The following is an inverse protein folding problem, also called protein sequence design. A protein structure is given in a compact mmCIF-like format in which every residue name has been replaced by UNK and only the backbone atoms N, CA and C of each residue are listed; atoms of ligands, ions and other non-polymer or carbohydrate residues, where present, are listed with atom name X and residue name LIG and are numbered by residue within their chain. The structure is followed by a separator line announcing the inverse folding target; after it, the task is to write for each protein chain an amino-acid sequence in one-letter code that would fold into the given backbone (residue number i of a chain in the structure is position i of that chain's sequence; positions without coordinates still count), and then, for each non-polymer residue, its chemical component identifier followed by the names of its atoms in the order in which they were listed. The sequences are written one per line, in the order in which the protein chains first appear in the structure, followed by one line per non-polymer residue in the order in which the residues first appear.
data_IF_148566834284
#
_entry.id   IF_148566834284
#
_cell.length_a   1.000
_cell.length_b   1.000
_cell.length_c   1.000
_cell.angle_alpha   90.00
_cell.angle_beta   90.00
_cell.angle_gamma   90.00
#
_symmetry.space_group_name_H-M   'P 1'
#
loop_
_entity.id
_entity.type
_entity.pdbx_description
1 polymer ?
#
# COMPACT_ATOMS: atom_id res chain seq x y z
N UNK A 1 -14.99 20.11 20.84
CA UNK A 1 -14.11 20.61 22.56
C UNK A 1 -13.77 19.70 23.64
N UNK A 2 -12.86 18.85 23.68
CA UNK A 2 -12.53 18.08 24.58
C UNK A 2 -11.05 18.74 24.87
N UNK A 3 -10.49 18.66 26.41
CA UNK A 3 -10.08 19.50 27.34
C UNK A 3 -8.62 18.64 27.21
N UNK A 4 -7.86 18.89 25.84
CA UNK A 4 -6.53 18.48 26.08
C UNK A 4 -5.86 19.28 24.90
N UNK A 5 -6.40 20.16 24.38
CA UNK A 5 -5.79 21.08 23.40
C UNK A 5 -5.37 22.30 24.39
N UNK A 6 -5.11 22.12 25.78
CA UNK A 6 -4.55 23.25 26.44
C UNK A 6 -3.12 23.62 26.95
N UNK A 7 -2.27 22.26 26.47
CA UNK A 7 -0.91 22.51 27.02
C UNK A 7 0.28 21.90 26.17
N UNK A 8 -0.07 22.55 24.81
CA UNK A 8 0.85 22.81 23.72
C UNK A 8 1.08 23.84 22.11
N UNK A 9 0.14 25.00 23.39
CA UNK A 9 0.47 26.15 22.42
C UNK A 9 1.40 27.70 23.32
N UNK A 10 2.13 27.51 23.75
CA UNK A 10 3.44 28.06 23.88
C UNK A 10 4.87 28.12 23.17
N UNK A 11 5.34 27.41 22.32
CA UNK A 11 6.70 27.21 21.90
C UNK A 11 6.90 26.89 20.85
N UNK A 12 5.70 27.64 19.57
CA UNK A 12 6.69 27.48 18.36
C UNK A 12 5.63 28.55 17.49
N UNK A 13 5.90 30.07 17.62
CA UNK A 13 5.50 30.74 16.56
C UNK A 13 6.21 30.47 15.41
N UNK A 14 5.57 29.81 13.99
CA UNK A 14 5.24 29.94 12.92
C UNK A 14 4.66 28.57 11.95
N UNK A 15 3.33 29.44 11.39
CA UNK A 15 2.81 28.42 10.22
C UNK A 15 1.83 27.14 11.04
N UNK A 16 0.30 27.88 10.89
CA UNK A 16 -0.72 27.02 10.47
C UNK A 16 -1.07 26.00 11.27
N UNK A 17 -1.55 25.45 12.67
CA UNK A 17 -2.70 25.16 13.16
C UNK A 17 -3.70 25.58 12.40
N UNK A 18 -3.98 25.00 11.37
CA UNK A 18 -5.30 24.99 10.53
C UNK A 18 -6.12 24.17 11.47
N UNK A 19 -6.45 24.26 12.44
CA UNK A 19 -8.05 23.50 13.18
C UNK A 19 -9.13 23.74 12.24
N UNK A 20 -9.21 23.44 11.58
CA UNK A 20 -10.59 23.40 10.12
C UNK A 20 -11.51 23.20 11.53
N UNK A 21 -12.61 24.14 11.83
CA UNK A 21 -13.82 23.71 12.00
C UNK A 21 -14.63 23.17 11.19
N UNK A 22 -14.85 21.28 11.60
CA UNK A 22 -15.89 20.73 10.66
C UNK A 22 -17.03 21.20 10.71
N UNK A 23 -17.80 21.28 9.52
CA UNK A 23 -19.13 21.92 9.40
C UNK A 23 -19.93 20.34 9.84
N UNK A 24 -19.62 20.14 8.42
CA UNK A 24 -20.62 18.38 8.26
C UNK A 24 -19.48 17.27 7.38
N UNK A 25 -20.21 16.45 8.14
CA UNK A 25 -19.12 15.15 7.54
C UNK A 25 -20.06 13.77 7.35
N UNK A 26 -19.50 13.17 6.10
CA UNK A 26 -20.60 12.30 5.03
C UNK A 26 -19.09 11.15 5.18
N UNK A 27 -19.33 10.22 5.62
CA UNK A 27 -18.87 8.67 4.77
C UNK A 27 -19.93 7.99 5.12
N UNK A 28 -19.81 7.44 3.37
CA UNK A 28 -20.23 6.05 2.91
C UNK A 28 -19.32 5.48 2.33
N UNK A 29 -19.42 3.93 3.30
CA UNK A 29 -18.79 2.72 3.34
C UNK A 29 -19.58 1.71 2.49
N UNK A 30 -19.27 1.14 1.61
CA UNK A 30 -20.17 -0.27 0.92
C UNK A 30 -19.00 -1.08 0.53
N UNK A 31 -19.57 -2.71 1.02
CA UNK A 31 -18.45 -3.80 0.82
C UNK A 31 -19.18 -4.71 0.57
N UNK A 32 -19.21 -4.70 -0.33
CA UNK A 32 -19.86 -6.36 -0.89
C UNK A 32 -19.21 -7.45 -2.19
N UNK A 33 -19.40 -8.79 -1.02
CA UNK A 33 -18.68 -9.64 -2.00
C UNK A 33 -20.08 -10.33 -2.86
N UNK A 34 -19.35 -10.48 -3.87
CA UNK A 34 -19.94 -11.22 -4.85
C UNK A 34 -19.87 -12.60 -5.42
N UNK A 35 -19.77 -13.53 -3.92
CA UNK A 35 -19.16 -14.83 -4.96
C UNK A 35 -19.58 -15.73 -6.04
N UNK A 36 -20.52 -15.04 -6.36
CA UNK A 36 -21.36 -15.97 -7.36
C UNK A 36 -19.77 -15.72 -9.09
N UNK A 37 -19.48 -14.96 -8.98
CA UNK A 37 -18.23 -14.28 -9.85
C UNK A 37 -16.75 -13.93 -9.50
N UNK A 38 -16.50 -14.26 -8.22
CA UNK A 38 -15.66 -14.18 -7.35
C UNK A 38 -14.99 -12.65 -7.48
N UNK A 39 -16.19 -11.70 -7.08
CA UNK A 39 -15.50 -10.68 -6.81
C UNK A 39 -16.12 -10.05 -6.16
N UNK A 40 -14.90 -9.16 -5.24
CA UNK A 40 -15.05 -8.11 -3.89
C UNK A 40 -14.77 -6.86 -4.42
N UNK A 41 -16.05 -6.14 -3.74
CA UNK A 41 -15.79 -4.45 -4.31
C UNK A 41 -16.28 -3.73 -2.86
N UNK A 42 -15.18 -2.67 -3.12
CA UNK A 42 -14.95 -1.96 -1.74
C UNK A 42 -15.20 -0.82 -1.92
N UNK A 43 -15.90 0.24 -1.67
CA UNK A 43 -16.19 1.73 -1.62
C UNK A 43 -16.07 2.44 -0.72
N UNK A 44 -15.06 3.13 -0.46
CA UNK A 44 -15.52 4.17 0.84
C UNK A 44 -15.37 5.28 -0.20
N UNK A 45 -16.04 6.53 0.92
CA UNK A 45 -16.41 7.83 0.29
C UNK A 45 -16.63 8.58 1.36
N UNK A 46 -15.76 9.83 1.73
CA UNK A 46 -16.00 10.83 2.92
C UNK A 46 -15.67 12.08 2.04
N UNK A 47 -16.67 13.03 2.37
CA UNK A 47 -17.21 14.39 1.99
C UNK A 47 -16.92 14.85 3.32
N UNK A 48 -16.47 15.76 3.49
CA UNK A 48 -16.05 16.88 4.98
C UNK A 48 -16.22 18.40 4.28
N UNK A 49 -16.86 18.98 4.56
CA UNK A 49 -16.97 20.32 4.42
C UNK A 49 -16.82 20.92 5.93
N UNK A 50 -15.98 22.71 5.37
CA UNK A 50 -15.48 23.47 6.70
C UNK A 50 -15.95 24.82 6.40
N UNK A 51 -16.44 25.10 7.73
CA UNK A 51 -16.52 26.55 7.50
C UNK A 51 -15.67 27.43 7.03
N UNK A 52 -14.10 26.81 7.54
CA UNK A 52 -13.48 28.44 6.87
C UNK A 52 -12.61 27.85 5.59
N UNK A 53 -12.58 26.34 4.82
CA UNK A 53 -12.04 25.76 3.96
C UNK A 53 -12.65 25.60 2.66
N UNK A 54 -11.97 25.24 1.90
CA UNK A 54 -12.72 24.22 0.38
C UNK A 54 -13.41 23.08 1.11
N UNK A 55 -14.15 22.35 0.44
CA UNK A 55 -14.78 21.04 0.38
C UNK A 55 -13.46 20.33 0.00
N UNK A 56 -13.73 18.84 1.09
CA UNK A 56 -12.65 17.89 1.33
C UNK A 56 -13.31 16.65 0.41
N UNK A 57 -13.17 16.11 -0.92
CA UNK A 57 -13.93 15.19 -1.19
C UNK A 57 -12.70 13.80 -0.93
N UNK A 58 -12.98 12.69 -0.31
CA UNK A 58 -11.82 11.48 -0.69
C UNK A 58 -12.68 10.33 -0.98
N UNK A 59 -12.37 9.44 -2.03
CA UNK A 59 -12.48 8.22 -2.42
C UNK A 59 -11.75 6.98 -2.67
N UNK A 60 -12.00 6.11 -2.22
CA UNK A 60 -10.89 4.83 -2.01
C UNK A 60 -12.20 3.59 -3.19
N UNK A 61 -12.04 3.21 -3.96
CA UNK A 61 -12.41 2.10 -4.69
C UNK A 61 -11.44 0.74 -5.02
N UNK A 62 -12.34 -0.07 -4.21
CA UNK A 62 -11.31 -1.81 -4.31
C UNK A 62 -11.92 -2.55 -5.00
N UNK A 63 -11.71 -3.07 -6.47
CA UNK A 63 -12.28 -4.45 -6.86
C UNK A 63 -11.17 -5.23 -7.04
N UNK A 64 -11.66 -6.18 -6.50
CA UNK A 64 -10.36 -7.59 -6.36
C UNK A 64 -11.73 -8.63 -6.89
N UNK A 65 -10.89 -9.53 -8.20
CA UNK A 65 -11.43 -10.34 -8.69
C UNK A 65 -10.75 -11.56 -8.40
N UNK A 66 -11.23 -12.99 -8.22
CA UNK A 66 -10.62 -13.90 -8.25
C UNK A 66 -11.15 -15.22 -9.12
N UNK A 67 -9.63 -15.65 -10.03
CA UNK A 67 -10.27 -16.65 -10.73
C UNK A 67 -9.38 -17.84 -10.96
N UNK A 68 -9.45 -19.02 -11.68
CA UNK A 68 -9.17 -19.96 -11.94
C UNK A 68 -8.52 -20.15 -13.67
N UNK A 69 -6.93 -20.48 -13.96
CA UNK A 69 -7.49 -20.38 -15.34
C UNK A 69 -6.35 -21.84 -15.52
N UNK A 70 -6.97 -22.76 -16.32
CA UNK A 70 -6.06 -24.11 -16.47
C UNK A 70 -5.88 -24.73 -15.67
N UNK A 71 -4.12 -25.24 -15.35
CA UNK A 71 -3.64 -25.97 -13.93
C UNK A 71 -3.83 -24.37 -12.91
N UNK A 72 -3.69 -23.27 -13.47
CA UNK A 72 -3.42 -22.34 -12.16
C UNK A 72 -4.45 -21.85 -11.63
N UNK A 73 -4.40 -21.92 -10.35
CA UNK A 73 -5.49 -22.20 -9.34
C UNK A 73 -5.42 -21.01 -8.78
N UNK A 74 -6.16 -19.96 -7.75
CA UNK A 74 -5.75 -18.31 -7.17
C UNK A 74 -5.04 -17.48 -7.81
N UNK A 75 -5.72 -17.02 -8.81
CA UNK A 75 -4.78 -15.84 -9.39
C UNK A 75 -5.75 -14.83 -8.90
N UNK A 76 -5.38 -13.70 -8.74
CA UNK A 76 -6.34 -12.49 -8.23
C UNK A 76 -5.74 -11.31 -8.69
N UNK A 77 -6.76 -10.77 -9.45
CA UNK A 77 -6.65 -9.38 -9.94
C UNK A 77 -7.46 -8.35 -9.09
N UNK A 78 -6.40 -7.30 -8.54
CA UNK A 78 -7.12 -6.79 -7.78
C UNK A 78 -6.75 -4.98 -8.38
N UNK A 79 -7.61 -3.93 -8.66
CA UNK A 79 -7.60 -2.78 -9.34
C UNK A 79 -8.56 -1.68 -7.86
N UNK A 80 -7.61 -1.06 -7.39
CA UNK A 80 -7.53 0.17 -6.20
C UNK A 80 -7.38 1.52 -6.76
N UNK A 81 -8.59 2.42 -7.28
CA UNK A 81 -8.43 3.84 -7.48
C UNK A 81 -9.02 4.79 -6.68
N UNK A 82 -8.05 5.79 -5.86
CA UNK A 82 -8.24 6.30 -5.10
C UNK A 82 -7.88 7.86 -5.56
N UNK A 83 -9.20 8.69 -5.05
CA UNK A 83 -8.49 10.21 -4.83
C UNK A 83 -8.51 10.44 -3.13
N UNK A 84 -7.43 11.65 -3.53
CA UNK A 84 -7.73 12.68 -2.14
C UNK A 84 -7.33 13.84 -2.22
N UNK A 85 -7.89 14.56 -2.14
CA UNK A 85 -8.07 16.42 -1.76
C UNK A 85 -7.86 16.40 -0.60
N UNK A 86 -6.66 17.84 -0.77
CA UNK A 86 -6.02 18.57 0.68
C UNK A 86 -5.72 19.49 0.36
N UNK A 87 -6.15 20.43 0.92
CA UNK A 87 -5.92 22.33 0.44
C UNK A 87 -5.71 22.51 -0.97
N UNK A 88 -6.67 22.45 -1.78
CA UNK A 88 -7.25 22.41 -3.28
C UNK A 88 -6.19 21.91 -4.03
N UNK A 89 -4.87 20.54 -3.24
CA UNK A 89 -4.06 19.30 -4.51
C UNK A 89 -5.34 18.49 -4.35
N UNK A 90 -5.42 18.37 -5.26
CA UNK A 90 -5.91 16.79 -5.60
C UNK A 90 -4.83 15.97 -6.49
N UNK A 91 -4.91 14.82 -5.79
CA UNK A 91 -3.95 13.94 -5.74
C UNK A 91 -5.17 12.13 -6.62
N UNK A 92 -5.20 12.19 -7.41
CA UNK A 92 -5.54 11.15 -7.68
C UNK A 92 -4.76 9.77 -8.58
N UNK A 93 -5.31 8.47 -8.44
CA UNK A 93 -4.20 7.27 -8.73
C UNK A 93 -5.26 5.97 -8.54
N UNK A 94 -4.47 5.33 -9.60
CA UNK A 94 -5.30 3.96 -9.95
C UNK A 94 -3.89 2.79 -9.57
N UNK A 95 -4.21 1.87 -8.91
CA UNK A 95 -3.18 1.11 -8.57
C UNK A 95 -4.01 -0.42 -9.04
N UNK A 96 -3.22 -1.04 -9.97
CA UNK A 96 -3.47 -2.14 -10.85
C UNK A 96 -1.98 -3.39 -10.07
N UNK A 97 -2.97 -4.77 -9.22
CA UNK A 97 -2.18 -5.41 -8.58
C UNK A 97 -2.89 -6.95 -9.55
N UNK A 98 -1.90 -7.66 -9.74
CA UNK A 98 -2.33 -8.99 -10.53
C UNK A 98 -1.31 -10.19 -9.94
N UNK A 99 -1.82 -10.89 -9.02
CA UNK A 99 -0.68 -12.00 -8.89
C UNK A 99 -1.69 -13.04 -9.14
N UNK A 100 -0.17 -14.11 -10.10
CA UNK A 100 -0.50 -15.78 -10.04
C UNK A 100 0.65 -16.60 -9.46
N UNK A 101 0.12 -17.38 -8.49
CA UNK A 101 0.69 -18.12 -8.39
C UNK A 101 1.18 -19.61 -9.51
N UNK A 102 2.51 -19.81 -9.63
CA UNK A 102 2.87 -20.93 -10.29
C UNK A 102 3.67 -21.78 -9.74
N UNK A 103 2.76 -23.12 -9.84
CA UNK A 103 3.37 -24.60 -9.07
C UNK A 103 3.25 -24.59 -7.51
N UNK A 104 4.04 -25.21 -6.95
CA UNK A 104 3.67 -24.97 -5.49
C UNK A 104 4.37 -23.96 -4.49
N UNK A 105 5.35 -23.54 -4.83
CA UNK A 105 6.42 -22.33 -4.37
C UNK A 105 6.67 -20.79 -4.69
N UNK A 106 6.17 -20.77 -5.83
CA UNK A 106 6.21 -19.52 -6.55
C UNK A 106 4.95 -18.78 -7.21
N UNK A 107 5.28 -17.44 -7.17
CA UNK A 107 4.39 -16.37 -7.32
C UNK A 107 4.75 -15.19 -8.08
N UNK A 108 4.19 -15.12 -9.35
CA UNK A 108 4.30 -14.18 -10.42
C UNK A 108 3.47 -12.61 -10.21
N UNK A 109 3.71 -11.77 -9.18
CA UNK A 109 3.35 -10.43 -9.20
C UNK A 109 3.47 -9.43 -10.19
N UNK A 110 1.90 -8.33 -10.49
CA UNK A 110 2.39 -7.64 -11.38
C UNK A 110 1.82 -6.05 -10.91
N UNK A 111 2.37 -4.85 -10.65
CA UNK A 111 1.72 -4.26 -9.71
C UNK A 111 2.15 -2.82 -10.82
N UNK A 112 1.17 -2.19 -11.10
CA UNK A 112 1.24 -0.92 -11.69
C UNK A 112 0.47 -0.18 -11.12
N UNK A 113 1.18 1.51 -10.78
CA UNK A 113 0.31 2.39 -10.21
C UNK A 113 0.42 3.80 -11.47
N UNK A 114 -0.42 4.36 -11.09
CA UNK A 114 -1.14 5.51 -12.09
C UNK A 114 -1.18 6.84 -11.39
N UNK A 115 -0.63 7.52 -11.35
CA UNK A 115 -1.31 8.74 -10.81
C UNK A 115 -0.88 10.03 -11.79
N UNK A 116 -1.20 11.26 -11.64
CA UNK A 116 -0.92 12.61 -12.08
C UNK A 116 0.08 12.97 -12.53
N UNK A 117 1.10 12.82 -11.86
CA UNK A 117 2.92 13.06 -11.89
C UNK A 117 3.81 12.04 -11.79
N UNK A 118 2.91 10.25 -11.95
CA UNK A 118 3.56 9.28 -10.93
C UNK A 118 3.18 8.45 -11.90
N UNK A 119 3.73 7.02 -12.48
CA UNK A 119 3.09 6.44 -12.96
C UNK A 119 4.73 5.25 -12.48
N UNK A 120 4.08 4.34 -12.24
CA UNK A 120 5.10 3.09 -11.81
C UNK A 120 4.58 1.59 -12.20
N UNK A 121 5.25 0.81 -13.20
CA UNK A 121 5.28 -0.39 -13.58
C UNK A 121 6.02 -1.71 -12.73
N UNK A 122 5.65 -2.76 -12.30
CA UNK A 122 7.04 -3.23 -11.59
C UNK A 122 6.32 -5.10 -11.23
N UNK A 123 7.50 -5.61 -12.18
CA UNK A 123 6.95 -7.01 -12.31
C UNK A 123 7.18 -8.00 -10.66
N UNK A 124 7.25 -8.50 -10.39
CA UNK A 124 7.40 -9.15 -8.53
C UNK A 124 7.55 -10.48 -8.98
N UNK A 125 8.58 -10.88 -8.65
CA UNK A 125 8.91 -12.66 -8.79
C UNK A 125 8.94 -13.26 -7.06
N UNK A 126 8.14 -13.50 -6.63
CA UNK A 126 8.59 -14.25 -5.22
C UNK A 126 8.50 -15.90 -5.41
N UNK A 127 9.72 -16.25 -4.16
CA UNK A 127 9.43 -18.16 -4.73
C UNK A 127 10.41 -18.65 -3.18
N UNK A 128 9.17 -19.49 -2.55
CA UNK A 128 9.47 -20.02 -1.11
C UNK A 128 10.81 -21.20 -1.60
N UNK A 129 11.86 -20.91 -1.31
CA UNK A 129 12.75 -22.51 -1.39
C UNK A 129 12.53 -23.33 -0.37
N UNK A 130 12.19 -23.12 0.90
CA UNK A 130 11.70 -24.25 1.28
C UNK A 130 10.84 -23.50 3.00
N UNK A 131 10.28 -24.22 4.23
CA UNK A 131 9.28 -23.31 4.70
C UNK A 131 10.24 -22.35 5.94
N UNK A 132 11.57 -22.25 5.49
CA UNK A 132 12.33 -21.33 6.81
C UNK A 132 13.13 -19.99 5.16
N UNK A 133 13.13 -20.59 4.14
CA UNK A 133 13.81 -19.20 3.04
C UNK A 133 12.57 -19.02 2.42
N UNK A 134 13.00 -17.80 2.31
CA UNK A 134 11.82 -16.95 0.82
C UNK A 134 12.91 -16.04 0.40
N UNK A 135 12.72 -15.42 -0.55
CA UNK A 135 13.25 -14.74 -1.25
C UNK A 135 12.08 -14.16 -2.23
N UNK A 136 11.96 -12.39 -2.52
CA UNK A 136 11.36 -11.38 -3.91
C UNK A 136 12.03 -10.87 -4.61
N UNK A 137 11.98 -11.15 -5.52
CA UNK A 137 12.39 -9.43 -6.64
C UNK A 137 11.62 -8.77 -7.14
N UNK A 138 11.69 -7.42 -7.40
CA UNK A 138 10.60 -6.77 -8.07
C UNK A 138 12.21 -6.05 -8.88
N UNK A 139 11.20 -5.83 -10.38
CA UNK A 139 11.68 -5.20 -11.07
C UNK A 139 10.77 -4.37 -12.00
N UNK A 140 11.28 -2.98 -12.28
CA UNK A 140 10.32 -2.56 -12.65
C UNK A 140 10.96 -0.99 -13.55
N UNK A 141 10.06 -0.10 -13.65
CA UNK A 141 10.30 1.43 -14.28
C UNK A 141 9.11 2.43 -13.78
N UNK A 142 9.27 3.29 -13.12
CA UNK A 142 9.07 4.48 -12.54
C UNK A 142 9.78 5.37 -13.27
N UNK A 143 8.56 7.06 -13.27
CA UNK A 143 9.22 7.90 -13.83
C UNK A 143 10.39 8.27 -13.72
N UNK A 144 11.42 8.47 -12.73
CA UNK A 144 12.63 9.25 -12.41
C UNK A 144 13.63 7.42 -13.47
N UNK A 145 12.89 6.42 -13.88
CA UNK A 145 13.96 4.91 -14.32
C UNK A 145 12.82 4.25 -13.60
N UNK A 146 14.54 2.79 -13.98
CA UNK A 146 14.13 1.64 -13.71
C UNK A 146 14.40 1.66 -12.17
N UNK A 147 13.55 0.48 -12.01
CA UNK A 147 13.36 0.28 -10.38
C UNK A 147 14.05 -1.10 -10.21
N UNK A 148 14.63 -1.57 -8.96
CA UNK A 148 15.06 -2.86 -8.54
C UNK A 148 14.65 -2.94 -7.30
N UNK A 149 13.96 -3.83 -6.67
CA UNK A 149 14.12 -4.20 -5.19
C UNK A 149 13.95 -5.69 -5.25
N UNK A 150 14.09 -6.08 -4.01
CA UNK A 150 14.29 -7.56 -3.27
C UNK A 150 14.95 -7.77 -1.89
N UNK A 151 13.92 -8.99 -1.56
CA UNK A 151 14.33 -9.43 -0.16
C UNK A 151 14.72 -10.73 -0.13
N UNK A 152 15.36 -11.18 0.75
CA UNK A 152 15.56 -12.25 1.36
C UNK A 152 15.47 -12.46 2.69
N UNK A 153 14.28 -13.60 3.78
CA UNK A 153 14.07 -13.91 4.64
C UNK A 153 14.78 -15.49 5.00
N UNK A 154 15.12 -15.72 6.06
CA UNK A 154 15.76 -16.92 6.48
C UNK A 154 15.39 -16.65 7.54
N UNK A 155 14.21 -17.47 8.45
CA UNK A 155 13.91 -17.71 9.69
C UNK A 155 14.44 -19.50 10.57
N UNK A 156 15.58 -18.55 11.08
CA UNK A 156 16.48 -19.69 11.80
C UNK A 156 15.73 -20.22 12.96
N UNK A 157 15.73 -21.40 14.10
CA UNK A 157 15.09 -21.54 15.07
C UNK A 157 15.34 -20.77 16.12
N UNK A 158 16.29 -19.72 15.96
CA UNK A 158 16.96 -18.84 17.33
C UNK A 158 17.04 -17.42 16.78
N UNK A 159 17.14 -17.16 15.50
CA UNK A 159 17.02 -15.72 15.03
C UNK A 159 16.27 -15.52 13.57
N UNK A 160 15.59 -14.70 13.22
CA UNK A 160 15.32 -14.46 11.64
C UNK A 160 15.64 -13.37 11.07
N UNK A 161 16.52 -13.60 9.94
CA UNK A 161 17.40 -12.82 9.36
C UNK A 161 16.25 -12.05 8.09
N UNK A 162 16.56 -10.76 7.72
CA UNK A 162 15.63 -9.97 7.03
C UNK A 162 16.37 -9.28 5.87
N UNK A 163 16.96 -9.67 4.65
CA UNK A 163 17.88 -8.62 4.10
C UNK A 163 17.17 -8.04 2.75
N UNK A 164 17.43 -6.45 2.49
CA UNK A 164 16.44 -5.60 1.80
C UNK A 164 17.44 -5.12 0.83
N UNK A 165 17.27 -4.98 -0.25
CA UNK A 165 17.95 -4.14 -1.72
C UNK A 165 17.02 -3.53 -2.26
N UNK A 166 17.28 -1.89 -2.60
CA UNK A 166 16.36 -1.34 -3.20
C UNK A 166 17.24 -0.63 -4.19
N UNK A 167 16.96 -0.70 -5.12
CA UNK A 167 17.91 0.52 -5.98
C UNK A 167 16.87 0.87 -7.08
N UNK A 168 16.89 2.77 -7.29
CA UNK A 168 15.51 3.68 -7.84
C UNK A 168 16.48 4.19 -8.62
N UNK A 169 16.91 4.65 -9.72
CA UNK A 169 17.48 5.07 -10.99
C UNK A 169 16.93 6.78 -10.48
N UNK A 170 17.92 7.22 -10.60
CA UNK A 170 17.47 8.62 -10.53
C UNK A 170 17.57 9.32 -8.81
N UNK A 171 17.23 8.15 -8.15
CA UNK A 171 16.80 8.66 -6.74
C UNK A 171 17.43 8.40 -5.69
N UNK A 172 17.53 6.93 -5.15
CA UNK A 172 18.36 6.54 -4.44
C UNK A 172 18.77 4.98 -4.67
N UNK A 173 19.81 4.44 -3.90
CA UNK A 173 20.20 3.10 -3.83
C UNK A 173 20.53 2.86 -1.83
N UNK A 174 19.64 1.65 -1.62
CA UNK A 174 19.17 1.67 -0.25
C UNK A 174 19.65 0.23 -0.07
N UNK A 175 20.23 -0.24 1.04
CA UNK A 175 20.32 -2.01 1.76
C UNK A 175 20.12 -1.79 2.89
N UNK A 176 19.10 -2.87 3.61
CA UNK A 176 18.96 -2.95 5.11
C UNK A 176 19.41 -4.40 4.97
N UNK A 177 19.68 -4.46 6.38
CA UNK A 177 19.63 -6.25 7.47
C UNK A 177 19.14 -5.79 8.33
N UNK A 178 18.10 -6.48 8.70
CA UNK A 178 17.22 -6.63 9.95
C UNK A 178 17.28 -7.93 10.51
N UNK A 179 17.41 -7.88 11.73
CA UNK A 179 17.91 -9.03 12.21
C UNK A 179 16.72 -9.24 13.72
N UNK A 180 15.39 -9.52 14.00
CA UNK A 180 14.66 -9.71 14.72
C UNK A 180 14.88 -10.95 16.30
N UNK A 181 15.71 -10.21 16.77
CA UNK A 181 15.69 -11.48 17.55
C UNK A 181 14.22 -11.85 18.49
N UNK A 182 13.86 -13.32 18.60
CA UNK A 182 12.96 -13.69 19.25
C UNK A 182 13.09 -13.71 20.38
N UNK A 183 12.29 -12.70 21.11
CA UNK A 183 12.70 -12.89 23.02
C UNK A 183 11.40 -13.95 22.84
N UNK A 184 12.13 -15.03 23.08
CA UNK A 184 10.72 -16.09 24.29
C UNK A 184 10.20 -15.38 25.29
N UNK A 185 9.27 -14.94 25.31
CA UNK A 185 8.68 -14.57 26.73
C UNK A 185 8.07 -15.88 27.63
N UNK A 186 8.80 -16.65 27.62
CA UNK A 186 8.97 -17.66 28.33
C UNK A 186 9.56 -17.33 29.74
N UNK A 187 8.96 -16.52 30.83
CA UNK A 187 8.90 -17.01 32.49
C UNK A 187 8.04 -15.72 33.20
#
# INVERSE_FOLDING_TARGET
MTMDEFIDTHNDDNDRQRTGHDKEMYTLTYSQNFSAINVNAYINYTHRTYWNQPNQDSYNLTLSHYFDVGEVRGISLSVNGFRNEYDNERDDGVYVSLSIPWGNNRTLSYNGSFSDDNNSNQVGYYERIDDRNNYQINAGRADNGATLDGYYRHQASYADIDVSANYQEGDYTSGGAEHPGRRDADC
#
